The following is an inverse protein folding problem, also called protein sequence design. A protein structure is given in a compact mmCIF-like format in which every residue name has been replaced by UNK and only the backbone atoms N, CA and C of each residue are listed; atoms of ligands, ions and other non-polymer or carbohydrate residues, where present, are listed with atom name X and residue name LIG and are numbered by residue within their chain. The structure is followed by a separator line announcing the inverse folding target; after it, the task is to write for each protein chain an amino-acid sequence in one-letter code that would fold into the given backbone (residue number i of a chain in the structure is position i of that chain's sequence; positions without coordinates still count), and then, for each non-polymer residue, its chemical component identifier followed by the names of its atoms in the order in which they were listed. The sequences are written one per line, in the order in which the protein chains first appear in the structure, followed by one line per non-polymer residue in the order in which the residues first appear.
data_IF_889552731021
#
_entry.id   IF_889552731021
#
_cell.length_a   1.000
_cell.length_b   1.000
_cell.length_c   1.000
_cell.angle_alpha   90.00
_cell.angle_beta   90.00
_cell.angle_gamma   90.00
#
_symmetry.space_group_name_H-M   'P 1'
#
loop_
_entity.id
_entity.type
_entity.pdbx_description
1 polymer ?
#
# COMPACT_ATOMS: atom_id res chain seq x y z
N UNK A 1 -52.50 -19.42 -37.68
CA UNK A 1 -53.36 -18.68 -36.74
C UNK A 1 -52.93 -19.06 -35.18
N UNK A 2 -52.67 -17.53 -35.00
CA UNK A 2 -52.92 -17.07 -33.17
C UNK A 2 -50.58 -17.09 -32.86
N UNK A 3 -50.78 -15.89 -32.15
CA UNK A 3 -50.77 -14.56 -31.83
C UNK A 3 -50.29 -14.44 -30.64
N UNK A 4 -49.25 -13.46 -30.01
CA UNK A 4 -49.03 -13.10 -28.63
C UNK A 4 -48.18 -14.07 -27.76
N UNK A 5 -47.46 -13.41 -26.54
CA UNK A 5 -46.92 -12.18 -26.34
C UNK A 5 -45.55 -12.39 -25.86
N UNK A 6 -44.53 -11.38 -25.30
CA UNK A 6 -44.43 -9.92 -25.40
C UNK A 6 -43.61 -9.46 -25.14
N UNK A 7 -43.31 -8.23 -25.14
CA UNK A 7 -41.96 -7.03 -25.29
C UNK A 7 -41.77 -6.62 -24.03
N UNK A 8 -40.73 -6.68 -23.16
CA UNK A 8 -40.30 -6.39 -21.70
C UNK A 8 -39.25 -5.07 -22.20
N UNK A 9 -39.51 -3.78 -22.04
CA UNK A 9 -38.55 -2.75 -22.28
C UNK A 9 -37.42 -2.58 -21.52
N UNK A 10 -36.10 -2.70 -21.52
CA UNK A 10 -35.23 -2.37 -20.61
C UNK A 10 -35.41 -0.78 -20.75
N UNK A 11 -35.16 -0.22 -19.80
CA UNK A 11 -35.29 1.35 -19.89
C UNK A 11 -33.93 1.58 -19.20
N UNK A 12 -32.93 2.14 -20.08
CA UNK A 12 -31.64 3.13 -20.29
C UNK A 12 -31.82 4.42 -20.11
N UNK A 13 -31.88 4.38 -19.07
CA UNK A 13 -32.07 5.93 -18.67
C UNK A 13 -30.37 6.35 -18.70
N UNK A 14 -30.03 6.99 -19.77
CA UNK A 14 -29.02 7.72 -20.10
C UNK A 14 -29.06 9.12 -19.76
N UNK A 15 -28.40 9.70 -18.19
CA UNK A 15 -28.03 11.07 -18.13
C UNK A 15 -26.96 11.72 -18.51
N UNK A 16 -26.97 11.97 -20.19
CA UNK A 16 -25.92 13.21 -20.31
C UNK A 16 -25.96 14.30 -19.22
N UNK A 17 -24.72 14.90 -18.69
CA UNK A 17 -24.74 15.85 -17.67
C UNK A 17 -23.29 16.35 -18.77
N UNK A 18 -23.90 17.15 -19.64
CA UNK A 18 -23.10 18.26 -20.15
C UNK A 18 -21.90 19.05 -19.10
N UNK A 19 -21.05 18.52 -18.82
CA UNK A 19 -19.66 19.83 -18.07
C UNK A 19 -18.67 20.36 -18.84
N UNK A 20 -18.83 21.88 -19.58
CA UNK A 20 -18.08 22.61 -19.95
C UNK A 20 -16.00 22.08 -20.24
N UNK A 21 -15.65 22.44 -21.20
CA UNK A 21 -14.03 22.17 -21.05
C UNK A 21 -13.28 23.26 -20.41
N UNK A 22 -12.64 22.54 -19.34
CA UNK A 22 -11.67 23.55 -18.99
C UNK A 22 -10.26 22.99 -18.72
N UNK A 23 -9.49 23.00 -19.86
CA UNK A 23 -8.15 22.05 -20.43
C UNK A 23 -6.93 22.57 -19.48
N UNK A 24 -6.60 21.71 -18.57
CA UNK A 24 -5.19 22.21 -17.29
C UNK A 24 -5.04 20.51 -17.54
N UNK A 25 -3.60 20.81 -18.00
CA UNK A 25 -2.57 19.92 -18.61
C UNK A 25 -2.00 19.44 -17.03
N UNK A 26 -1.97 18.21 -17.50
CA UNK A 26 -0.68 17.27 -16.92
C UNK A 26 -0.74 16.38 -16.03
N UNK A 27 -0.55 15.04 -16.14
CA UNK A 27 -0.04 13.70 -15.65
C UNK A 27 -1.79 12.67 -15.53
N UNK A 28 -1.61 11.98 -16.77
CA UNK A 28 -2.44 10.80 -17.27
C UNK A 28 -1.91 9.69 -16.36
N UNK A 29 -2.33 9.24 -15.10
CA UNK A 29 -2.94 8.30 -13.99
C UNK A 29 -4.15 7.78 -15.06
N UNK A 30 -3.47 6.54 -15.45
CA UNK A 30 -4.68 5.62 -16.43
C UNK A 30 -4.67 4.53 -15.30
N UNK A 31 -6.35 4.97 -14.78
CA UNK A 31 -6.37 4.38 -13.52
C UNK A 31 -7.47 2.88 -14.29
N UNK A 32 -6.89 1.88 -14.33
CA UNK A 32 -7.81 0.48 -14.70
C UNK A 32 -9.06 0.05 -13.48
N UNK A 33 -10.04 0.53 -13.16
CA UNK A 33 -10.97 -0.05 -12.67
C UNK A 33 -11.23 -1.61 -12.79
N UNK A 34 -11.07 -2.51 -11.72
CA UNK A 34 -11.57 -3.62 -12.64
C UNK A 34 -13.08 -3.56 -12.35
N UNK A 35 -13.62 -4.77 -13.24
CA UNK A 35 -15.23 -4.83 -13.48
C UNK A 35 -15.34 -6.06 -12.60
N UNK A 36 -16.48 -5.94 -11.46
CA UNK A 36 -16.62 -6.59 -10.85
C UNK A 36 -17.33 -7.86 -11.49
N UNK A 37 -17.17 -9.10 -12.40
CA UNK A 37 -17.27 -10.50 -12.58
C UNK A 37 -17.13 -11.05 -12.14
N UNK A 38 -18.97 -11.57 -11.10
CA UNK A 38 -18.94 -12.47 -9.97
C UNK A 38 -19.07 -13.70 -10.46
N UNK A 39 -17.22 -14.14 -10.31
CA UNK A 39 -16.92 -15.39 -11.03
C UNK A 39 -17.76 -16.52 -9.97
N UNK A 40 -18.51 -17.78 -10.87
CA UNK A 40 -19.10 -18.57 -10.31
C UNK A 40 -18.02 -19.85 -9.47
N UNK A 41 -18.90 -19.84 -8.10
CA UNK A 41 -18.19 -21.33 -6.90
C UNK A 41 -17.56 -22.67 -7.91
N UNK A 42 -16.62 -23.16 -8.25
CA UNK A 42 -16.87 -24.61 -7.50
C UNK A 42 -16.94 -24.90 -6.13
N UNK A 43 -17.72 -25.94 -6.53
CA UNK A 43 -17.95 -26.67 -5.24
C UNK A 43 -17.11 -27.56 -4.30
N UNK A 44 -17.71 -27.35 -3.01
CA UNK A 44 -16.86 -27.80 -2.19
C UNK A 44 -15.80 -28.96 -2.09
N UNK A 45 -14.80 -29.35 -2.57
CA UNK A 45 -13.84 -30.44 -2.33
C UNK A 45 -13.33 -30.58 -1.43
N UNK A 46 -13.34 -32.00 -0.72
CA UNK A 46 -12.87 -32.29 0.61
C UNK A 46 -11.43 -31.36 1.08
N UNK A 47 -11.07 -31.19 2.34
CA UNK A 47 -10.26 -31.33 2.83
C UNK A 47 -9.23 -32.54 3.15
N UNK A 48 -8.51 -32.79 2.29
CA UNK A 48 -7.36 -33.47 1.83
C UNK A 48 -5.85 -33.05 3.18
N UNK A 49 -6.06 -33.40 4.62
CA UNK A 49 -4.99 -33.49 5.00
C UNK A 49 -3.80 -34.32 4.76
N UNK A 50 -2.90 -33.82 4.43
CA UNK A 50 -1.59 -34.56 4.16
C UNK A 50 -0.13 -33.89 5.31
N UNK A 51 0.02 -35.26 5.62
CA UNK A 51 1.18 -35.03 6.53
C UNK A 51 2.27 -35.06 6.05
N UNK A 52 3.37 -34.18 6.39
CA UNK A 52 4.65 -34.61 5.71
C UNK A 52 6.01 -34.84 7.16
N UNK A 53 5.96 -35.83 7.28
CA UNK A 53 6.94 -36.16 8.26
C UNK A 53 8.21 -36.92 6.94
N UNK A 54 9.64 -36.97 8.04
CA UNK A 54 10.79 -36.72 7.54
C UNK A 54 11.24 -36.79 6.28
N UNK A 55 12.32 -35.53 6.08
CA UNK A 55 13.28 -35.89 5.46
C UNK A 55 14.67 -34.95 6.08
N UNK A 56 15.10 -35.18 7.07
CA UNK A 56 16.76 -34.14 8.22
C UNK A 56 17.79 -33.96 7.05
N UNK A 57 17.67 -32.72 6.98
CA UNK A 57 19.71 -32.44 6.70
C UNK A 57 20.60 -32.48 7.15
N UNK A 58 21.41 -32.17 7.11
CA UNK A 58 22.25 -30.69 6.54
C UNK A 58 23.37 -30.19 5.28
N UNK A 59 23.20 -29.36 5.22
CA UNK A 59 24.65 -28.42 4.72
C UNK A 59 24.49 -27.05 5.57
N UNK A 60 25.03 -26.80 6.39
CA UNK A 60 25.59 -25.68 7.26
C UNK A 60 25.14 -24.28 6.97
N UNK A 61 23.84 -24.06 7.89
CA UNK A 61 23.60 -22.70 8.25
C UNK A 61 24.59 -21.80 9.13
N UNK A 62 24.94 -21.14 9.00
CA UNK A 62 25.60 -19.87 9.79
C UNK A 62 24.36 -19.26 10.60
N UNK A 63 24.29 -19.61 11.84
CA UNK A 63 22.81 -19.59 12.88
C UNK A 63 23.13 -17.99 12.75
N UNK A 64 22.56 -17.06 12.20
CA UNK A 64 22.25 -15.59 12.14
C UNK A 64 20.74 -15.88 12.78
N UNK A 65 20.99 -15.89 14.29
CA UNK A 65 19.50 -15.53 14.84
C UNK A 65 19.42 -14.46 14.61
N UNK A 66 18.47 -13.79 13.60
CA UNK A 66 17.33 -12.84 13.24
C UNK A 66 16.13 -12.55 14.36
N UNK A 67 16.78 -12.27 15.71
CA UNK A 67 15.76 -11.40 16.64
C UNK A 67 15.92 -10.22 16.57
N UNK A 68 15.26 -9.47 16.67
CA UNK A 68 14.69 -8.07 16.37
C UNK A 68 15.12 -7.27 17.59
N UNK A 69 16.40 -7.04 17.25
CA UNK A 69 17.32 -5.49 17.87
C UNK A 69 16.97 -4.41 18.38
N UNK A 70 16.34 -4.12 18.57
CA UNK A 70 15.61 -2.62 18.66
C UNK A 70 16.86 -2.27 19.50
N UNK A 71 17.31 -1.08 19.17
CA UNK A 71 18.43 -0.41 19.99
C UNK A 71 17.70 0.79 20.58
N UNK A 72 18.12 1.08 22.20
CA UNK A 72 17.34 2.06 22.72
C UNK A 72 18.60 3.43 22.52
N UNK A 73 18.06 4.36 21.54
CA UNK A 73 19.26 5.61 21.02
C UNK A 73 18.68 7.09 22.05
N UNK A 74 19.51 7.71 22.26
CA UNK A 74 19.89 9.22 23.10
C UNK A 74 19.29 10.19 21.92
N UNK A 75 18.84 10.58 21.89
CA UNK A 75 18.31 12.13 21.35
C UNK A 75 18.78 13.14 21.64
N UNK A 76 19.43 13.97 21.34
CA UNK A 76 19.89 15.26 22.28
C UNK A 76 18.73 16.21 23.14
N UNK A 77 18.03 16.23 22.46
CA UNK A 77 16.95 17.67 22.74
C UNK A 77 15.71 16.68 23.24
N UNK A 78 15.77 15.09 23.29
CA UNK A 78 14.72 14.81 24.36
C UNK A 78 14.94 14.75 25.29
N UNK A 79 15.84 15.16 26.55
CA UNK A 79 16.34 15.05 27.55
C UNK A 79 16.55 13.56 28.29
N UNK A 80 15.87 12.89 28.63
CA UNK A 80 16.24 11.85 29.37
C UNK A 80 15.12 10.55 28.79
N UNK A 81 14.55 11.13 27.86
CA UNK A 81 13.48 9.86 26.91
C UNK A 81 14.28 9.38 25.71
N UNK A 82 14.86 8.22 26.40
CA UNK A 82 15.56 6.97 24.96
C UNK A 82 14.51 6.40 24.35
N UNK A 83 14.87 7.11 23.16
CA UNK A 83 13.76 6.73 22.06
C UNK A 83 14.49 4.84 20.78
N UNK A 84 13.45 3.82 21.08
CA UNK A 84 13.57 3.45 20.34
C UNK A 84 14.06 3.49 18.59
N UNK A 85 15.01 2.97 18.41
CA UNK A 85 15.44 3.14 17.11
C UNK A 85 15.02 1.78 16.16
N UNK A 86 15.05 1.93 14.87
CA UNK A 86 14.64 0.83 14.32
C UNK A 86 15.92 0.10 13.75
N UNK A 87 16.52 -1.09 14.31
CA UNK A 87 17.64 -1.69 13.31
C UNK A 87 17.04 -2.89 12.33
N UNK A 88 15.71 -3.19 11.79
CA UNK A 88 14.89 -3.65 11.13
C UNK A 88 13.69 -3.01 10.77
N UNK A 89 13.29 -2.48 9.46
CA UNK A 89 12.10 -2.08 9.15
C UNK A 89 11.39 -2.99 8.47
N UNK A 90 10.06 -3.31 9.17
CA UNK A 90 9.24 -3.94 8.48
C UNK A 90 8.73 -3.59 7.32
N UNK A 91 8.70 -4.31 6.04
CA UNK A 91 8.09 -3.59 4.99
C UNK A 91 7.08 -4.01 4.16
N UNK A 92 6.10 -2.99 3.75
CA UNK A 92 5.12 -3.38 2.87
C UNK A 92 3.94 -3.79 4.05
N UNK A 93 3.85 -3.58 4.95
CA UNK A 93 3.15 -4.06 6.63
C UNK A 93 2.28 -2.74 7.08
N UNK A 94 1.45 -2.82 7.50
CA UNK A 94 0.64 -1.80 8.61
C UNK A 94 1.23 -1.31 9.87
N UNK A 95 1.62 -0.98 9.76
CA UNK A 95 2.74 0.05 11.12
C UNK A 95 1.44 1.06 11.26
N UNK A 96 0.63 0.65 13.12
CA UNK A 96 0.61 1.59 13.92
C UNK A 96 1.30 2.70 14.24
N UNK A 97 1.04 4.07 14.20
CA UNK A 97 1.47 5.27 14.43
C UNK A 97 1.51 5.27 16.46
N UNK A 98 0.91 4.50 17.04
CA UNK A 98 0.30 4.43 18.04
C UNK A 98 0.55 3.06 18.97
N UNK A 99 0.99 2.99 20.03
CA UNK A 99 0.75 1.59 20.69
C UNK A 99 -0.43 0.85 20.99
N UNK A 100 -1.31 1.71 21.43
CA UNK A 100 -2.87 1.51 21.89
C UNK A 100 -3.62 2.02 21.38
N UNK A 101 -3.76 2.73 20.03
CA UNK A 101 -4.51 3.19 19.10
C UNK A 101 -4.47 3.31 17.92
N UNK A 102 -5.17 3.03 17.04
CA UNK A 102 -4.98 2.09 15.74
C UNK A 102 -5.67 3.79 15.10
N UNK A 103 -5.77 4.80 15.02
CA UNK A 103 -6.41 6.29 14.53
C UNK A 103 -5.55 6.48 13.61
N UNK A 104 -3.87 5.78 13.30
CA UNK A 104 -3.04 6.25 12.05
C UNK A 104 -2.66 4.64 12.43
N UNK A 105 -2.77 4.23 10.68
CA UNK A 105 -1.90 3.13 10.36
C UNK A 105 -1.18 3.38 9.16
N UNK A 106 0.01 3.47 8.99
CA UNK A 106 0.87 3.63 7.82
C UNK A 106 1.41 2.05 7.17
N UNK A 107 1.95 2.26 5.89
CA UNK A 107 1.60 1.39 5.10
C UNK A 107 3.38 1.33 4.37
N UNK A 108 3.90 2.81 4.08
CA UNK A 108 5.44 2.82 3.48
C UNK A 108 5.55 3.97 3.20
N UNK A 109 6.94 4.41 2.89
CA UNK A 109 7.36 5.60 3.01
C UNK A 109 8.49 6.09 2.06
N UNK A 110 8.07 7.07 0.76
CA UNK A 110 9.14 7.21 -0.06
C UNK A 110 9.91 8.74 0.10
N UNK A 111 10.97 8.76 -0.23
CA UNK A 111 11.62 10.26 -0.47
C UNK A 111 11.44 10.23 -2.04
N UNK A 112 10.50 11.69 -2.12
CA UNK A 112 10.60 11.85 -3.40
C UNK A 112 11.14 13.20 -3.91
N UNK A 113 12.63 12.96 -4.83
CA UNK A 113 13.78 13.84 -5.03
C UNK A 113 12.97 15.06 -6.30
N UNK A 114 12.08 14.86 -7.06
CA UNK A 114 11.61 15.29 -8.12
C UNK A 114 10.74 16.85 -7.61
N UNK A 115 10.34 16.82 -6.71
CA UNK A 115 9.17 17.88 -6.35
C UNK A 115 10.30 19.09 -5.10
N UNK A 116 11.60 18.93 -4.96
CA UNK A 116 12.62 19.65 -4.67
C UNK A 116 13.67 19.28 -4.77
N UNK A 117 14.53 19.75 -5.45
CA UNK A 117 15.74 19.30 -5.41
C UNK A 117 16.80 19.52 -4.12
N UNK A 118 17.29 19.01 -3.20
CA UNK A 118 17.72 19.06 -1.51
C UNK A 118 17.08 19.38 -0.46
N UNK A 119 15.39 18.81 -0.84
CA UNK A 119 14.88 19.25 0.51
C UNK A 119 13.59 17.86 0.52
N UNK A 120 14.08 17.10 1.44
CA UNK A 120 13.24 15.97 1.73
C UNK A 120 11.90 16.42 1.72
N UNK A 121 11.25 15.79 0.98
CA UNK A 121 9.58 15.34 0.48
C UNK A 121 9.34 13.81 1.05
N UNK A 122 9.29 13.45 2.42
CA UNK A 122 9.04 12.20 2.88
C UNK A 122 7.52 12.01 2.56
N UNK A 123 7.03 10.80 1.28
CA UNK A 123 6.04 10.60 1.11
C UNK A 123 5.59 9.39 1.97
N UNK A 124 4.09 9.36 2.85
CA UNK A 124 3.89 7.74 3.32
C UNK A 124 2.42 7.65 3.13
N UNK A 125 2.05 6.58 2.59
CA UNK A 125 0.56 6.16 2.50
C UNK A 125 0.24 5.55 3.27
N UNK A 126 -1.04 5.42 3.59
CA UNK A 126 -1.79 4.70 5.10
C UNK A 126 -3.29 4.71 5.30
N UNK A 127 -3.83 4.25 5.91
CA UNK A 127 -4.95 4.42 7.08
C UNK A 127 -5.56 5.20 7.73
N UNK A 128 -6.11 6.52 7.89
CA UNK A 128 -6.64 6.74 9.14
C UNK A 128 -7.49 7.04 9.55
N UNK A 129 -8.10 7.02 10.81
CA UNK A 129 -9.54 6.85 11.05
C UNK A 129 -9.88 8.16 10.94
N UNK A 130 -11.44 8.51 10.70
CA UNK A 130 -12.14 9.64 10.51
C UNK A 130 -11.76 10.85 11.89
N UNK A 131 -10.55 11.00 11.99
CA UNK A 131 -10.50 12.00 13.50
C UNK A 131 -9.41 13.19 13.41
N UNK A 132 -9.43 14.11 13.73
CA UNK A 132 -8.55 15.14 13.88
C UNK A 132 -7.26 14.61 14.00
N UNK A 133 -6.12 14.80 13.24
CA UNK A 133 -4.82 14.72 12.81
C UNK A 133 -3.65 15.73 13.24
N UNK A 134 -4.36 17.08 14.19
CA UNK A 134 -3.27 18.00 14.22
C UNK A 134 -2.64 17.09 15.59
N UNK A 135 -1.14 17.83 14.66
CA UNK A 135 -0.22 17.76 15.88
C UNK A 135 0.33 16.80 15.19
N UNK A 136 0.45 15.64 14.38
CA UNK A 136 0.99 14.34 13.84
C UNK A 136 2.28 14.98 13.35
N UNK A 137 3.28 14.78 14.11
CA UNK A 137 4.98 14.63 13.70
C UNK A 137 5.58 13.78 13.28
N UNK A 138 5.76 13.69 11.98
CA UNK A 138 7.03 13.04 11.24
C UNK A 138 8.39 12.82 12.58
N UNK A 139 9.26 12.24 12.70
CA UNK A 139 10.03 11.77 13.27
C UNK A 139 11.25 10.92 12.10
N UNK A 140 12.29 11.68 11.68
CA UNK A 140 13.13 11.72 10.44
C UNK A 140 14.33 10.67 11.26
N UNK A 141 14.83 9.56 10.52
CA UNK A 141 15.55 8.72 11.14
C UNK A 141 17.21 8.54 10.22
N UNK A 142 18.20 8.86 10.12
CA UNK A 142 19.50 8.79 9.88
C UNK A 142 20.39 7.89 10.01
N UNK A 143 21.35 7.32 9.25
CA UNK A 143 21.81 5.87 9.18
C UNK A 143 23.15 6.13 10.19
N UNK A 144 23.79 7.14 9.01
CA UNK A 144 25.43 7.68 9.26
C UNK A 144 25.14 8.84 11.03
N UNK A 145 23.90 9.53 11.17
CA UNK A 145 23.68 10.49 12.14
C UNK A 145 23.06 9.34 12.88
N UNK A 146 22.98 8.64 13.46
CA UNK A 146 22.90 7.77 14.44
C UNK A 146 22.06 7.86 16.13
N UNK A 147 22.37 9.57 16.07
CA UNK A 147 21.90 10.24 17.05
C UNK A 147 20.63 11.27 16.73
N UNK A 148 20.91 11.39 15.46
CA UNK A 148 20.28 12.82 14.83
C UNK A 148 19.07 12.30 14.26
N UNK A 149 17.74 12.24 15.19
CA UNK A 149 16.70 12.29 14.83
C UNK A 149 16.34 13.95 14.28
N UNK A 150 14.93 14.00 13.35
CA UNK A 150 14.45 15.15 12.73
C UNK A 150 13.64 15.28 12.77
N UNK A 151 12.37 15.90 13.68
CA UNK A 151 11.30 16.41 13.93
C UNK A 151 10.90 17.13 12.95
N UNK A 152 9.66 17.02 12.38
CA UNK A 152 8.71 18.01 11.71
C UNK A 152 7.20 18.04 11.65
N UNK A 153 6.28 19.12 11.47
CA UNK A 153 4.77 18.79 11.56
C UNK A 153 4.63 17.73 9.94
N UNK A 154 3.84 16.54 10.15
CA UNK A 154 3.13 15.99 9.47
C UNK A 154 2.07 16.98 8.49
N UNK A 155 1.92 16.85 7.14
CA UNK A 155 0.69 17.21 6.70
C UNK A 155 -0.08 15.85 5.94
N UNK A 156 -1.30 15.85 6.88
CA UNK A 156 -2.01 14.62 6.62
C UNK A 156 -3.26 15.06 5.47
N UNK A 157 -3.28 14.36 4.30
CA UNK A 157 -4.03 14.28 3.11
C UNK A 157 -5.12 13.24 3.36
N UNK A 158 -6.55 13.20 2.88
CA UNK A 158 -7.01 12.37 3.26
C UNK A 158 -7.43 12.51 1.99
N UNK A 159 -7.53 11.03 1.21
CA UNK A 159 -7.61 10.91 0.07
C UNK A 159 -9.37 10.86 -0.31
N UNK A 160 -9.67 10.88 -1.61
CA UNK A 160 -11.10 10.80 -2.07
C UNK A 160 -11.63 9.00 -1.80
N UNK A 161 -12.73 9.04 -2.09
CA UNK A 161 -13.63 7.50 -1.79
C UNK A 161 -13.83 7.01 -0.78
N UNK A 162 -13.68 7.77 0.46
CA UNK A 162 -13.92 7.28 1.99
C UNK A 162 -15.15 6.94 2.69
N UNK A 163 -16.10 7.51 1.48
CA UNK A 163 -17.41 7.54 2.28
C UNK A 163 -18.07 7.65 3.41
N UNK A 164 -17.42 8.16 4.31
CA UNK A 164 -17.36 8.60 5.50
C UNK A 164 -17.15 7.19 6.42
N UNK A 165 -16.59 6.52 6.12
CA UNK A 165 -15.92 4.92 7.03
C UNK A 165 -15.56 5.20 7.87
N UNK A 166 -15.31 4.75 8.62
CA UNK A 166 -14.42 4.85 9.89
C UNK A 166 -12.98 4.98 9.98
N UNK A 167 -12.61 4.30 8.64
CA UNK A 167 -11.00 4.59 8.52
C UNK A 167 -11.09 4.89 6.54
N UNK A 168 -10.03 6.26 6.31
CA UNK A 168 -9.92 6.06 5.13
C UNK A 168 -8.46 6.38 4.68
N UNK A 169 -7.91 6.26 3.60
CA UNK A 169 -6.72 5.91 2.98
C UNK A 169 -6.10 7.23 2.85
N UNK A 170 -4.98 7.70 3.18
CA UNK A 170 -4.17 9.35 3.76
C UNK A 170 -3.22 9.09 2.93
N UNK A 171 -2.74 10.23 2.35
CA UNK A 171 -0.98 10.66 2.18
C UNK A 171 -0.94 11.24 3.36
N UNK A 172 0.49 11.20 3.74
CA UNK A 172 0.86 11.87 4.30
C UNK A 172 2.76 12.38 4.05
N UNK A 173 2.57 13.87 3.94
CA UNK A 173 3.70 14.77 3.74
C UNK A 173 4.51 15.40 4.86
N UNK A 174 6.05 14.94 5.00
CA UNK A 174 6.90 15.26 5.62
C UNK A 174 7.58 16.21 4.85
N UNK A 175 7.40 17.88 4.45
CA UNK A 175 8.68 17.93 4.19
C UNK A 175 9.00 19.37 5.13
N UNK A 176 10.57 19.64 4.82
CA UNK A 176 11.26 20.71 5.58
C UNK A 176 11.63 21.44 4.65
N UNK A 177 11.81 22.98 4.98
CA UNK A 177 12.31 24.44 4.56
C UNK A 177 14.14 23.85 4.65
N UNK A 178 14.37 23.40 5.24
CA UNK A 178 16.04 23.41 5.25
C UNK A 178 16.66 22.17 4.04
N UNK A 179 17.74 22.37 3.96
CA UNK A 179 18.44 21.71 2.75
C UNK A 179 18.79 20.40 4.04
N UNK A 180 18.45 18.92 3.52
CA UNK A 180 19.25 18.12 3.85
C UNK A 180 19.77 17.44 3.15
N UNK A 181 21.54 17.25 3.72
CA UNK A 181 22.70 16.27 3.06
C UNK A 181 22.23 15.02 3.25
N UNK A 182 21.24 14.51 4.26
CA UNK A 182 21.43 13.13 4.01
C UNK A 182 19.78 12.64 3.48
N UNK A 183 19.50 11.74 3.27
CA UNK A 183 18.71 10.91 3.15
C UNK A 183 18.04 10.08 4.06
N UNK A 184 17.09 10.78 5.31
CA UNK A 184 16.90 9.65 6.06
C UNK A 184 16.58 8.31 5.75
N UNK A 185 17.06 7.31 6.36
CA UNK A 185 16.66 6.02 6.14
C UNK A 185 15.52 5.34 6.30
N UNK A 186 14.82 6.32 7.66
CA UNK A 186 13.66 5.85 7.81
C UNK A 186 13.10 6.71 8.51
N UNK A 187 11.35 6.90 8.54
CA UNK A 187 10.51 7.74 9.02
C UNK A 187 9.73 6.87 10.72
N UNK A 188 9.16 7.64 11.58
CA UNK A 188 7.92 7.54 11.96
C UNK A 188 7.59 8.48 12.56
N UNK A 189 5.64 8.03 13.13
CA UNK A 189 4.89 8.98 13.16
C UNK A 189 4.59 8.58 14.60
N UNK A 190 4.29 10.20 15.49
CA UNK A 190 4.25 10.23 16.34
C UNK A 190 3.27 11.59 16.80
N UNK A 191 2.66 11.48 17.65
CA UNK A 191 1.97 12.51 18.50
C UNK A 191 2.23 14.03 19.47
N UNK A 192 4.05 13.77 19.48
CA UNK A 192 5.04 14.94 19.85
C UNK A 192 6.64 14.40 19.79
N UNK A 193 6.76 15.75 19.63
CA UNK A 193 8.78 15.30 19.20
C UNK A 193 9.19 14.49 19.73
N UNK A 194 9.34 13.95 21.06
CA UNK A 194 9.96 12.96 21.90
C UNK A 194 9.27 11.83 22.17
N UNK A 195 7.94 11.84 22.18
CA UNK A 195 6.41 10.29 22.09
C UNK A 195 7.68 9.31 21.38
N UNK A 196 7.20 8.23 21.84
CA UNK A 196 8.14 7.20 21.53
C UNK A 196 7.07 6.66 20.33
N UNK A 197 7.72 6.74 18.85
CA UNK A 197 7.10 5.77 17.75
C UNK A 197 7.02 4.13 18.18
N UNK A 198 5.53 4.03 17.90
CA UNK A 198 5.37 2.59 17.89
C UNK A 198 5.74 1.44 16.73
N UNK A 199 5.85 2.08 15.88
CA UNK A 199 6.86 1.73 14.00
C UNK A 199 7.43 2.62 13.61
N UNK A 200 8.13 2.28 12.48
CA UNK A 200 9.11 2.44 11.93
C UNK A 200 8.74 2.22 10.34
N UNK A 201 8.86 2.79 9.52
CA UNK A 201 9.02 2.25 7.92
C UNK A 201 10.17 2.71 7.21
N UNK A 202 10.96 1.91 6.58
CA UNK A 202 12.41 1.97 5.88
C UNK A 202 11.72 3.25 4.32
N UNK A 203 12.46 4.42 4.29
CA UNK A 203 12.69 5.41 3.26
C UNK A 203 13.08 4.49 2.03
N UNK A 204 12.08 4.85 1.15
CA UNK A 204 12.43 4.40 -0.30
C UNK A 204 12.25 5.42 -1.15
N UNK A 205 13.96 5.63 -2.24
CA UNK A 205 14.41 6.62 -3.03
C UNK A 205 13.45 6.48 -3.73
N UNK A 206 12.53 7.48 -4.68
CA UNK A 206 12.42 7.50 -5.75
C UNK A 206 13.44 8.36 -6.86
N UNK A 207 12.99 7.79 -7.57
CA UNK A 207 13.98 8.38 -8.97
C UNK A 207 13.95 9.78 -9.59
N UNK A 208 14.98 10.13 -9.24
CA UNK A 208 15.06 11.71 -9.20
C UNK A 208 14.88 12.11 -10.48
N UNK A 209 14.66 11.61 -11.74
CA UNK A 209 14.16 12.09 -13.19
C UNK A 209 13.03 10.98 -13.62
N UNK A 210 12.03 11.66 -14.17
CA UNK A 210 10.90 11.38 -14.70
C UNK A 210 11.77 10.14 -16.26
N UNK A 211 11.46 9.24 -16.32
CA UNK A 211 11.77 8.29 -16.90
C UNK A 211 10.86 8.55 -18.33
N UNK A 212 12.01 9.03 -19.51
CA UNK A 212 11.76 9.33 -20.62
C UNK A 212 11.42 8.71 -21.63
N UNK A 213 11.27 7.77 -21.45
CA UNK A 213 11.07 6.10 -22.72
C UNK A 213 9.83 5.76 -23.05
N UNK A 214 8.96 6.41 -22.60
CA UNK A 214 7.31 5.78 -22.73
C UNK A 214 6.87 4.49 -21.51
N UNK A 215 8.32 4.71 -20.66
CA UNK A 215 8.19 3.27 -20.09
C UNK A 215 7.11 3.57 -18.59
N UNK A 216 6.82 3.29 -17.66
CA UNK A 216 5.95 3.30 -16.61
C UNK A 216 5.52 1.89 -15.90
N UNK A 217 4.86 2.40 -14.82
CA UNK A 217 4.78 1.30 -14.43
C UNK A 217 3.11 1.42 -13.57
N UNK A 218 2.77 -0.19 -13.13
CA UNK A 218 1.41 -0.45 -12.86
C UNK A 218 1.32 -0.72 -11.30
N UNK A 219 0.65 0.12 -10.77
CA UNK A 219 -0.24 -0.20 -9.63
C UNK A 219 -1.19 -1.20 -9.72
N UNK A 220 -1.60 -2.21 -9.61
CA UNK A 220 -2.77 -3.33 -9.84
C UNK A 220 -3.42 -3.13 -8.33
N UNK A 221 -4.85 -3.25 -8.19
CA UNK A 221 -5.73 -3.32 -7.18
C UNK A 221 -5.42 -4.61 -6.27
N UNK A 222 -5.66 -4.20 -5.08
CA UNK A 222 -5.39 -5.76 -4.48
C UNK A 222 -6.12 -6.60 -4.94
N UNK A 223 -5.58 -8.06 -5.02
CA UNK A 223 -6.04 -9.03 -5.24
C UNK A 223 -6.98 -10.07 -4.07
N UNK A 224 -8.48 -9.91 -4.10
CA UNK A 224 -9.16 -10.05 -3.04
C UNK A 224 -9.93 -11.25 -3.49
N UNK A 225 -10.91 -11.77 -2.35
CA UNK A 225 -11.67 -12.89 -2.40
C UNK A 225 -11.03 -13.81 -3.37
N UNK A 226 -10.07 -14.07 -2.85
CA UNK A 226 -9.21 -15.87 -3.61
C UNK A 226 -9.45 -15.72 -5.24
N UNK A 227 -8.79 -14.49 -5.47
CA UNK A 227 -8.83 -14.10 -7.10
C UNK A 227 -8.13 -15.65 -7.83
N UNK A 228 -8.17 -16.24 -9.00
CA UNK A 228 -7.86 -17.12 -9.59
C UNK A 228 -8.22 -16.81 -10.94
N UNK A 229 -8.50 -16.40 -11.97
CA UNK A 229 -8.31 -15.83 -12.95
C UNK A 229 -6.95 -16.01 -13.47
N UNK A 230 -6.43 -17.08 -13.86
CA UNK A 230 -5.13 -16.88 -14.43
C UNK A 230 -4.79 -16.13 -15.94
N UNK A 231 -6.03 -16.21 -16.50
CA UNK A 231 -5.90 -16.12 -17.59
C UNK A 231 -6.22 -14.67 -18.09
N UNK A 232 -7.10 -14.14 -17.28
CA UNK A 232 -7.08 -12.70 -16.79
C UNK A 232 -6.18 -11.94 -16.44
N UNK A 233 -5.13 -12.53 -15.31
CA UNK A 233 -3.96 -11.54 -14.97
C UNK A 233 -3.08 -11.99 -16.06
N UNK A 234 -2.90 -12.69 -16.79
CA UNK A 234 -1.91 -12.62 -18.04
C UNK A 234 -2.40 -11.90 -18.89
N UNK A 235 -3.68 -11.58 -19.21
CA UNK A 235 -3.78 -10.38 -20.27
C UNK A 235 -4.35 -9.53 -19.58
N UNK A 236 -4.00 -9.00 -18.99
CA UNK A 236 -3.54 -7.46 -18.16
C UNK A 236 -2.37 -6.98 -18.07
N UNK A 237 -1.81 -8.63 -17.75
CA UNK A 237 0.07 -7.77 -17.53
C UNK A 237 0.42 -7.85 -18.61
N UNK A 238 0.33 -8.51 -19.62
CA UNK A 238 0.47 -8.29 -21.23
C UNK A 238 -0.03 -7.24 -22.21
N UNK A 239 -1.18 -7.41 -21.99
CA UNK A 239 -1.63 -5.81 -22.65
C UNK A 239 -0.76 -4.99 -22.12
N UNK A 240 -0.59 -4.34 -20.93
CA UNK A 240 0.12 -2.96 -20.49
C UNK A 240 1.86 -3.15 -20.59
N UNK A 241 2.04 -4.37 -20.63
CA UNK A 241 3.68 -4.17 -21.10
C UNK A 241 3.52 -3.97 -22.89
N UNK A 242 2.10 -4.52 -23.67
CA UNK A 242 2.12 -3.79 -24.77
C UNK A 242 1.75 -2.38 -25.19
N UNK A 243 1.69 -1.59 -23.98
CA UNK A 243 1.98 -0.33 -23.83
C UNK A 243 2.56 0.46 -23.47
N UNK A 244 3.72 -0.16 -22.96
CA UNK A 244 5.07 0.41 -22.14
C UNK A 244 5.07 0.47 -21.15
N UNK A 245 4.38 -0.29 -20.08
CA UNK A 245 4.14 -0.80 -18.91
C UNK A 245 5.87 -1.37 -18.87
N UNK A 246 6.69 -1.33 -17.82
CA UNK A 246 8.31 -2.50 -17.61
C UNK A 246 8.01 -2.63 -16.30
N UNK A 247 7.11 -2.58 -15.49
CA UNK A 247 7.30 -2.43 -13.70
C UNK A 247 5.50 -2.47 -13.74
N UNK A 248 5.66 -3.96 -12.79
CA UNK A 248 4.10 -3.81 -11.82
C UNK A 248 4.19 -4.21 -10.42
N UNK A 249 3.83 -3.42 -9.84
CA UNK A 249 3.30 -4.13 -8.38
C UNK A 249 1.84 -4.12 -8.28
N UNK A 250 1.73 -5.35 -7.71
CA UNK A 250 0.87 -6.14 -7.83
C UNK A 250 0.49 -6.59 -6.52
N UNK A 251 -1.20 -5.69 -5.67
CA UNK A 251 -1.07 -5.86 -4.04
C UNK A 251 -2.14 -6.99 -4.11
N UNK A 252 -1.26 -7.91 -3.01
CA UNK A 252 -1.91 -9.11 -2.73
C UNK A 252 -2.51 -9.07 -1.20
N UNK A 253 -4.30 -8.96 -1.34
CA UNK A 253 -4.87 -9.65 -0.01
C UNK A 253 -5.35 -10.82 0.09
N UNK A 254 -5.76 -11.56 -1.45
CA UNK A 254 -5.58 -12.78 -1.35
C UNK A 254 -5.95 -13.65 -2.74
N UNK A 255 -5.20 -14.17 -3.32
CA UNK A 255 -4.97 -15.13 -4.62
C UNK A 255 -4.57 -16.30 -4.13
N UNK A 256 -5.24 -17.16 -5.21
CA UNK A 256 -5.00 -18.54 -5.71
C UNK A 256 -3.77 -19.40 -5.67
N UNK A 257 -3.58 -20.36 -5.49
CA UNK A 257 -2.45 -20.81 -5.26
C UNK A 257 -1.76 -21.01 -6.73
N UNK A 258 -2.70 -20.80 -8.20
CA UNK A 258 -2.31 -20.60 -9.30
C UNK A 258 -1.89 -19.21 -9.93
N UNK A 259 -2.51 -18.60 -9.28
CA UNK A 259 -2.27 -17.12 -9.64
C UNK A 259 -0.96 -16.54 -8.96
N UNK A 260 -0.94 -16.93 -7.40
CA UNK A 260 0.58 -16.88 -6.85
C UNK A 260 1.63 -17.21 -7.82
N UNK A 261 1.44 -18.57 -8.20
CA UNK A 261 2.50 -19.48 -8.93
C UNK A 261 3.08 -18.34 -10.64
N UNK A 262 1.96 -18.31 -11.45
CA UNK A 262 2.08 -17.58 -12.66
C UNK A 262 2.90 -16.06 -12.22
N UNK A 263 2.24 -15.17 -11.17
CA UNK A 263 3.26 -14.19 -10.70
C UNK A 263 4.52 -14.24 -10.18
N UNK A 264 4.95 -15.54 -9.60
CA UNK A 264 6.58 -15.82 -9.02
C UNK A 264 7.36 -16.63 -10.35
N UNK A 265 6.85 -16.76 -11.52
CA UNK A 265 7.14 -17.68 -12.61
C UNK A 265 8.37 -16.98 -12.95
N UNK A 266 9.14 -17.15 -13.40
CA UNK A 266 10.69 -16.62 -14.43
C UNK A 266 9.87 -15.96 -15.49
N UNK A 267 8.65 -15.71 -15.72
CA UNK A 267 8.65 -14.98 -16.84
C UNK A 267 8.09 -13.79 -16.58
N UNK A 268 7.67 -13.33 -15.60
CA UNK A 268 6.70 -12.47 -14.55
C UNK A 268 7.90 -11.86 -13.19
N UNK A 269 8.49 -12.57 -12.65
CA UNK A 269 9.36 -12.41 -11.75
C UNK A 269 10.19 -11.10 -11.96
N UNK A 270 10.82 -10.76 -12.74
CA UNK A 270 11.70 -10.05 -13.09
C UNK A 270 10.66 -8.37 -13.10
N UNK A 271 9.83 -8.57 -13.31
CA UNK A 271 9.17 -7.40 -14.06
C UNK A 271 7.95 -6.53 -12.95
N UNK A 272 7.24 -7.95 -12.20
CA UNK A 272 6.21 -7.98 -11.15
C UNK A 272 7.04 -7.75 -9.86
N UNK A 273 6.11 -7.12 -8.87
CA UNK A 273 6.35 -7.05 -7.67
C UNK A 273 4.95 -7.05 -6.72
N UNK A 274 5.42 -8.52 -6.06
CA UNK A 274 3.80 -8.90 -5.37
C UNK A 274 3.97 -8.20 -3.81
N UNK A 275 3.07 -7.07 -3.50
CA UNK A 275 3.41 -6.94 -2.56
C UNK A 275 1.64 -7.08 -1.66
N UNK A 276 2.42 -7.89 -0.12
CA UNK A 276 1.26 -8.49 0.90
C UNK A 276 0.31 -6.93 1.66
N UNK A 277 -0.64 -7.37 1.27
CA UNK A 277 -1.46 -5.97 1.29
C UNK A 277 -2.99 -6.37 2.22
N UNK A 278 -2.57 -6.18 3.83
CA UNK A 278 -3.50 -6.82 4.44
C UNK A 278 -3.45 -5.67 5.63
N UNK A 279 -4.88 -4.99 5.46
CA UNK A 279 -5.10 -3.17 6.09
C UNK A 279 -5.93 -4.40 7.24
N UNK A 280 -5.45 -4.19 8.63
CA UNK A 280 -5.59 -4.19 9.93
C UNK A 280 -6.81 -3.84 10.44
N UNK A 281 -7.70 -3.66 9.40
CA UNK A 281 -9.35 -2.96 9.67
C UNK A 281 -10.26 -4.03 8.93
N UNK A 282 -11.56 -4.06 9.79
CA UNK A 282 -12.53 -4.49 8.79
C UNK A 282 -12.59 -4.47 7.24
N UNK A 283 -12.55 -4.88 6.45
CA UNK A 283 -12.66 -4.60 5.17
C UNK A 283 -14.18 -5.10 4.37
N UNK A 284 -14.30 -4.98 3.30
CA UNK A 284 -15.17 -5.59 2.75
C UNK A 284 -15.20 -7.15 1.61
N UNK A 285 -15.73 -8.09 2.61
CA UNK A 285 -15.14 -9.47 1.95
C UNK A 285 -16.76 -9.81 1.99
N UNK A 286 -16.61 -11.16 0.18
CA UNK A 286 -17.31 -11.73 0.06
C UNK A 286 -17.54 -13.24 0.24
N UNK A 287 -18.20 -14.29 0.92
CA UNK A 287 -19.19 -13.24 1.57
C UNK A 287 -18.96 -12.62 2.93
N UNK A 288 -19.91 -11.51 3.46
CA UNK A 288 -19.52 -10.37 4.31
C UNK A 288 -20.34 -11.44 5.61
N UNK A 289 -18.98 -11.46 6.55
CA UNK A 289 -19.53 -12.10 8.09
C UNK A 289 -20.79 -11.10 8.64
N UNK A 290 -21.49 -11.99 9.37
CA UNK A 290 -22.84 -11.07 10.00
C UNK A 290 -22.61 -10.25 10.53
N UNK A 291 -21.07 -10.35 11.58
CA UNK A 291 -20.77 -9.35 12.37
C UNK A 291 -19.75 -8.41 12.55
N UNK A 292 -19.53 -8.49 10.94
CA UNK A 292 -18.20 -7.60 9.97
C UNK A 292 -18.70 -5.59 9.68
N UNK A 293 -18.87 -5.15 10.27
CA UNK A 293 -19.15 -3.26 9.81
C UNK A 293 -18.02 -3.66 8.90
N UNK A 294 -18.28 -2.90 7.83
CA UNK A 294 -16.69 -2.27 7.05
C UNK A 294 -16.57 -1.09 7.63
N UNK A 295 -14.64 -1.42 7.77
CA UNK A 295 -14.37 -0.31 8.26
C UNK A 295 -13.31 0.70 7.29
N UNK A 296 -13.08 0.50 6.45
CA UNK A 296 -12.67 0.87 5.36
C UNK A 296 -13.14 0.74 3.88
N UNK A 297 -13.25 1.21 2.70
CA UNK A 297 -13.85 1.23 1.61
C UNK A 297 -12.90 0.38 0.82
N UNK A 298 -13.34 -0.65 -0.29
CA UNK A 298 -12.29 -1.21 -1.75
C UNK A 298 -11.01 -1.40 -0.96
N UNK A 299 -10.97 -1.58 0.20
CA UNK A 299 -9.76 -2.55 0.89
C UNK A 299 -8.78 -1.39 0.93
N UNK A 300 -8.79 -0.30 1.12
CA UNK A 300 -8.13 1.04 0.65
C UNK A 300 -7.68 1.22 -0.39
N UNK A 301 -7.59 0.85 -1.51
CA UNK A 301 -7.28 0.88 -2.64
C UNK A 301 -6.13 2.49 -3.03
N UNK A 302 -7.25 3.65 -2.08
CA UNK A 302 -6.40 4.44 -2.62
C UNK A 302 -5.32 5.08 -2.47
N UNK A 303 -4.92 4.35 -1.13
CA UNK A 303 -3.49 3.81 -0.15
C UNK A 303 -2.57 3.29 -1.32
N UNK A 304 -2.83 2.20 -2.24
CA UNK A 304 -1.73 1.64 -2.81
C UNK A 304 -1.64 1.99 -4.17
N UNK A 305 -2.66 2.83 -4.88
CA UNK A 305 -2.91 3.98 -5.75
C UNK A 305 -1.63 4.89 -5.78
N UNK A 306 -0.99 5.56 -4.31
CA UNK A 306 -0.12 6.63 -4.49
C UNK A 306 0.96 5.94 -3.84
N UNK A 307 1.29 4.36 -3.73
CA UNK A 307 2.69 3.67 -3.18
C UNK A 307 3.28 3.01 -4.68
N UNK A 308 2.83 3.42 -5.43
CA UNK A 308 3.74 3.39 -6.55
C UNK A 308 2.95 5.02 -7.46
#
# INVERSE_FOLDING_TARGET
MVRIAGFRKVVVRCRILLCAAVVIAAGAAVHFCWPETAGSQPAPGEAMLLSSDHLETPVNSDNVNLTESRVRRRVPWCGHTRLLSPVTAQEFQFLSSHRRNRDLLIYSAFYDPRLAPRKPIIRSTGIARNVGMSGLMCQLWYRRWSQVMVTMQAHVERLPEGDSRRYQAVLITCSTSSKVEEIPSAVSFAWSHCAQPAGFLPVRVLPSTPVRNGQFAVCMSPLHSFYDNVDEAVQTLELNRLFGANRFFVYNFASSKRVASLLASKHYAKDVTVLPFQPPVNIDRWPQPSNNTVEVKHFAQMAMLQDC
#
